data_IF_723622711286
#
_entry.id   IF_723622711286
#
_cell.length_a   1.000
_cell.length_b   1.000
_cell.length_c   1.000
_cell.angle_alpha   90.00
_cell.angle_beta   90.00
_cell.angle_gamma   90.00
#
_symmetry.space_group_name_H-M   'P 1'
#
loop_
_entity.id
_entity.type
_entity.pdbx_description
1 polymer ?
#
# COMPACT_ATOMS: atom_id res chain seq x y z
N UNK A 1 -7.01 1.97 7.36
CA UNK A 1 -6.39 1.72 8.84
C UNK A 1 -5.22 2.36 9.22
N UNK A 2 -4.85 2.78 10.36
CA UNK A 2 -4.10 3.64 10.66
C UNK A 2 -2.44 3.15 11.84
N UNK A 3 -1.62 2.37 11.10
CA UNK A 3 -0.48 2.21 11.44
C UNK A 3 0.16 2.83 12.42
N UNK A 4 -0.39 3.77 13.95
CA UNK A 4 0.77 4.82 13.86
C UNK A 4 2.18 4.90 14.14
N UNK A 5 2.28 4.30 15.44
CA UNK A 5 3.49 3.93 15.52
C UNK A 5 3.81 2.74 16.15
N UNK A 6 5.42 2.32 16.50
CA UNK A 6 5.95 0.95 17.06
C UNK A 6 6.02 -0.03 16.17
N UNK A 7 5.98 -1.24 16.47
CA UNK A 7 6.34 -2.46 15.81
C UNK A 7 4.81 -3.28 15.85
N UNK A 8 4.30 -3.58 14.42
CA UNK A 8 2.93 -4.04 14.63
C UNK A 8 3.32 -5.18 13.29
N UNK A 9 2.84 -6.59 13.45
CA UNK A 9 2.64 -7.54 12.85
C UNK A 9 1.21 -7.92 12.61
N UNK A 10 0.47 -7.77 10.82
CA UNK A 10 -0.64 -8.13 10.36
C UNK A 10 -0.81 -9.13 10.14
N UNK A 11 -1.39 -10.35 9.84
CA UNK A 11 -1.01 -11.73 9.26
C UNK A 11 -2.54 -12.20 9.41
N UNK A 12 -2.47 -12.90 7.70
CA UNK A 12 -3.80 -13.55 7.53
C UNK A 12 -4.86 -12.23 8.01
N UNK A 13 -4.72 -11.77 7.70
CA UNK A 13 -5.99 -10.26 7.83
C UNK A 13 -6.68 -9.90 6.11
N UNK A 14 -7.91 -9.64 6.28
CA UNK A 14 -8.65 -9.10 5.58
C UNK A 14 -8.77 -7.80 5.76
N UNK A 15 -7.86 -7.09 4.79
CA UNK A 15 -8.01 -5.03 4.87
C UNK A 15 -8.28 -4.29 3.80
N UNK A 16 -9.84 -4.16 3.72
CA UNK A 16 -10.37 -3.39 2.66
C UNK A 16 -10.33 -2.22 2.45
N UNK A 17 -10.36 -0.84 1.66
CA UNK A 17 -10.70 0.17 1.93
C UNK A 17 -10.37 0.76 0.17
N UNK A 18 -10.44 2.69 0.38
CA UNK A 18 -10.35 3.11 -0.94
C UNK A 18 -9.31 4.03 -1.35
N UNK A 19 -9.00 5.16 -0.28
CA UNK A 19 -8.15 5.82 -0.47
C UNK A 19 -7.23 6.00 0.93
N UNK A 20 -5.86 5.87 1.01
CA UNK A 20 -4.62 5.37 1.85
C UNK A 20 -5.36 4.70 3.18
N UNK A 21 -5.59 3.38 2.30
CA UNK A 21 -6.11 2.58 3.39
C UNK A 21 -5.65 2.33 4.52
N UNK A 22 -3.98 2.09 4.01
CA UNK A 22 -2.92 1.54 4.76
C UNK A 22 -2.23 2.42 5.03
N UNK A 23 -1.90 3.44 5.70
CA UNK A 23 -0.97 4.50 6.20
C UNK A 23 -0.73 4.90 7.56
N UNK A 24 0.43 5.58 7.88
CA UNK A 24 0.96 5.64 8.84
C UNK A 24 2.64 5.78 8.81
N UNK A 25 3.25 5.70 9.86
CA UNK A 25 4.92 6.00 10.60
C UNK A 25 5.26 4.78 11.00
N UNK A 26 4.91 3.27 11.39
CA UNK A 26 4.87 2.46 12.36
C UNK A 26 5.92 1.65 11.76
N UNK A 27 7.12 1.00 12.40
CA UNK A 27 7.61 -0.36 11.73
C UNK A 27 6.25 -1.44 11.43
N UNK A 28 6.03 -1.53 10.10
CA UNK A 28 4.91 -2.79 10.22
C UNK A 28 5.05 -3.72 8.94
N UNK A 29 4.80 -5.33 9.20
CA UNK A 29 4.52 -6.04 8.25
C UNK A 29 3.68 -6.52 8.28
N UNK A 30 2.92 -6.75 6.92
CA UNK A 30 1.62 -7.36 6.57
C UNK A 30 2.38 -8.94 5.91
N UNK A 31 1.81 -9.98 6.24
CA UNK A 31 1.86 -11.19 5.50
C UNK A 31 0.93 -12.08 5.65
N UNK A 32 0.50 -12.51 4.14
CA UNK A 32 -0.25 -13.35 4.14
C UNK A 32 -1.77 -12.97 4.03
N UNK A 33 -1.82 -11.11 3.72
CA UNK A 33 -2.81 -11.02 3.88
C UNK A 33 -3.69 -10.90 3.16
N UNK A 34 -5.37 -10.72 2.62
CA UNK A 34 -5.98 -10.57 1.62
C UNK A 34 -6.20 -8.60 1.83
N UNK A 35 -5.58 -7.96 0.45
CA UNK A 35 -5.71 -6.18 0.49
C UNK A 35 -6.79 -6.09 -0.86
N UNK A 36 -7.93 -5.62 -0.59
CA UNK A 36 -9.08 -5.64 -1.38
C UNK A 36 -9.32 -4.38 -1.35
N UNK A 37 -9.35 -3.69 -2.44
CA UNK A 37 -9.53 -2.50 -3.24
C UNK A 37 -11.12 -2.18 -3.52
N UNK A 38 -11.81 -1.26 -2.71
CA UNK A 38 -13.34 -0.87 -2.93
C UNK A 38 -13.48 0.08 -3.86
N UNK A 39 -14.62 0.24 -4.84
CA UNK A 39 -14.96 1.32 -6.08
C UNK A 39 -14.50 3.02 -5.23
N UNK A 40 -13.91 3.64 -5.73
CA UNK A 40 -13.54 5.07 -5.60
C UNK A 40 -14.91 5.41 -5.76
N UNK A 41 -15.21 6.97 -4.99
CA UNK A 41 -16.43 7.96 -5.61
C UNK A 41 -16.24 9.00 -7.36
N UNK A 42 -16.88 9.14 -7.82
CA UNK A 42 -16.35 9.54 -8.98
C UNK A 42 -15.90 10.83 -9.27
N UNK A 43 -14.69 10.47 -9.70
CA UNK A 43 -13.77 11.26 -10.07
C UNK A 43 -12.51 11.11 -8.93
N UNK A 44 -12.58 10.31 -7.69
CA UNK A 44 -11.45 9.78 -7.03
C UNK A 44 -10.36 8.72 -7.47
N UNK A 45 -9.30 8.88 -6.80
CA UNK A 45 -8.57 7.55 -7.22
C UNK A 45 -8.05 6.98 -5.98
N UNK A 46 -8.14 5.80 -6.24
CA UNK A 46 -7.56 4.45 -4.93
C UNK A 46 -6.17 4.61 -4.84
N UNK A 47 -5.80 4.82 -3.32
CA UNK A 47 -4.49 4.32 -2.96
C UNK A 47 -4.47 3.42 -1.85
N UNK A 48 -3.33 2.18 -1.89
CA UNK A 48 -3.47 1.36 -1.07
C UNK A 48 -2.78 1.97 0.03
N UNK A 49 -1.14 2.47 -0.46
CA UNK A 49 -0.59 2.50 0.93
C UNK A 49 0.21 4.33 1.07
N UNK A 50 0.14 4.65 2.08
CA UNK A 50 0.35 5.96 2.28
C UNK A 50 1.77 5.72 3.59
N UNK A 51 3.20 5.75 3.49
CA UNK A 51 3.98 5.35 4.27
C UNK A 51 4.11 7.10 4.72
N UNK A 52 4.39 7.50 5.89
CA UNK A 52 4.52 9.07 6.25
C UNK A 52 5.96 9.33 7.10
N UNK A 53 7.29 8.02 7.15
CA UNK A 53 8.41 8.46 7.94
C UNK A 53 8.98 9.87 7.34
N UNK A 54 9.49 10.81 8.05
CA UNK A 54 9.84 11.74 7.98
C UNK A 54 11.49 12.14 8.08
N UNK A 55 11.91 11.46 8.75
CA UNK A 55 13.17 11.47 9.12
C UNK A 55 14.31 10.10 9.33
N UNK A 56 15.34 9.88 8.67
CA UNK A 56 16.35 8.65 8.42
C UNK A 56 16.79 7.91 10.04
N UNK A 57 16.47 9.08 10.71
CA UNK A 57 16.45 8.46 12.50
C UNK A 57 15.48 7.37 12.83
N UNK A 58 14.29 7.45 12.40
CA UNK A 58 13.14 6.53 12.68
C UNK A 58 13.35 5.31 11.98
N UNK A 59 12.86 4.57 12.78
CA UNK A 59 13.32 2.74 12.02
C UNK A 59 11.33 2.84 11.98
N UNK A 60 11.01 3.01 10.65
CA UNK A 60 9.38 2.66 10.49
C UNK A 60 10.16 2.30 9.05
N UNK A 61 8.91 1.32 8.28
CA UNK A 61 8.68 0.91 7.25
C UNK A 61 7.40 0.25 6.91
N UNK A 62 7.04 0.02 5.86
CA UNK A 62 6.21 -1.08 5.49
C UNK A 62 6.52 -2.12 4.77
N UNK A 63 6.37 -3.55 4.88
CA UNK A 63 6.57 -4.67 4.49
C UNK A 63 5.41 -5.24 3.91
N UNK A 64 4.78 -5.54 2.66
CA UNK A 64 3.45 -6.21 2.41
C UNK A 64 4.57 -7.60 1.80
N UNK A 65 4.61 -8.87 2.47
CA UNK A 65 4.93 -10.02 2.18
C UNK A 65 3.85 -11.18 1.68
N UNK A 66 4.15 -11.56 0.80
CA UNK A 66 3.11 -12.92 0.44
C UNK A 66 1.69 -12.51 0.37
N UNK A 67 0.96 -11.14 0.21
CA UNK A 67 -0.13 -11.02 -0.03
C UNK A 67 -0.40 -10.81 -1.43
N UNK A 68 -2.09 -10.71 -1.39
CA UNK A 68 -2.88 -10.98 -2.41
C UNK A 68 -3.80 -9.50 -2.59
N UNK A 69 -2.95 -8.82 -3.69
CA UNK A 69 -4.07 -7.27 -3.78
C UNK A 69 -5.12 -7.71 -4.77
N UNK A 70 -6.41 -7.21 -4.64
CA UNK A 70 -7.42 -7.39 -5.65
C UNK A 70 -8.32 -6.50 -5.24
N UNK A 71 -9.36 -6.36 -6.57
CA UNK A 71 -10.43 -5.39 -6.36
C UNK A 71 -11.94 -6.28 -5.89
N UNK A 72 -12.62 -5.39 -5.65
CA UNK A 72 -14.02 -5.76 -5.06
C UNK A 72 -15.12 -5.90 -6.60
N UNK A 73 -15.60 -6.77 -6.92
CA UNK A 73 -16.57 -7.01 -7.97
C UNK A 73 -16.84 -5.32 -8.86
N UNK A 74 -17.07 -4.42 -8.01
CA UNK A 74 -17.81 -3.22 -8.61
C UNK A 74 -16.34 -2.09 -9.01
N UNK A 75 -15.53 -2.50 -8.91
CA UNK A 75 -14.36 -1.56 -9.65
C UNK A 75 -14.61 -1.21 -10.99
N UNK A 76 -14.90 0.18 -11.28
CA UNK A 76 -15.54 0.33 -12.37
C UNK A 76 -13.97 0.55 -13.52
N UNK A 77 -14.15 -0.07 -14.19
CA UNK A 77 -13.16 -0.12 -15.80
C UNK A 77 -11.66 0.94 -15.88
N UNK A 78 -12.45 2.36 -15.55
CA UNK A 78 -11.80 3.51 -15.87
C UNK A 78 -11.04 4.00 -14.23
N UNK A 79 -11.45 2.71 -13.09
CA UNK A 79 -10.56 3.29 -11.45
C UNK A 79 -9.43 3.75 -11.74
N UNK A 80 -8.69 4.69 -11.74
CA UNK A 80 -7.37 4.81 -11.07
C UNK A 80 -7.09 4.18 -9.59
N UNK A 81 -6.18 2.88 -9.71
CA UNK A 81 -5.61 2.41 -8.41
C UNK A 81 -4.41 2.53 -8.55
N UNK A 82 -3.50 3.04 -7.61
CA UNK A 82 -2.37 3.17 -7.30
C UNK A 82 -1.98 2.05 -5.98
N UNK A 83 -0.55 1.43 -6.16
CA UNK A 83 0.05 0.89 -5.04
C UNK A 83 0.08 1.49 -3.79
N UNK A 84 0.67 2.73 -4.07
CA UNK A 84 0.67 3.85 -3.12
C UNK A 84 1.43 5.04 -3.56
N UNK A 85 1.67 6.16 -2.32
CA UNK A 85 2.21 7.51 -2.70
C UNK A 85 2.60 7.97 -1.28
N UNK A 86 3.92 9.01 -1.68
CA UNK A 86 4.65 9.19 -0.57
C UNK A 86 3.77 10.01 0.40
N UNK A 87 3.80 9.33 1.15
CA UNK A 87 2.92 10.78 2.73
C UNK A 87 3.98 12.18 3.25
N UNK A 88 5.14 11.59 2.62
CA UNK A 88 6.29 12.03 3.35
C UNK A 88 7.78 12.06 2.11
N UNK A 89 8.60 12.99 2.22
CA UNK A 89 9.93 12.38 0.98
C UNK A 89 10.82 10.80 1.65
N UNK A 90 10.57 10.47 2.95
CA UNK A 90 11.22 9.07 3.11
C UNK A 90 10.68 8.28 3.24
N UNK A 91 9.48 7.93 2.54
CA UNK A 91 8.31 6.74 2.86
C UNK A 91 8.61 5.38 2.62
N UNK A 92 9.56 4.45 2.91
CA UNK A 92 9.84 3.21 2.80
C UNK A 92 8.58 2.02 2.34
N UNK A 93 8.43 1.95 1.69
CA UNK A 93 7.64 0.85 1.13
C UNK A 93 8.14 -0.56 0.45
N UNK A 94 8.20 -1.85 1.07
CA UNK A 94 8.59 -2.92 0.22
C UNK A 94 7.77 -4.06 -0.10
N UNK A 95 7.20 -4.63 -1.13
CA UNK A 95 6.57 -5.70 -1.50
C UNK A 95 7.23 -6.75 -2.30
N UNK A 96 6.93 -7.96 -1.50
CA UNK A 96 7.84 -8.52 -1.93
C UNK A 96 7.01 -10.18 -1.93
N UNK A 97 6.89 -10.83 -3.08
CA UNK A 97 6.17 -12.78 -3.23
C UNK A 97 4.75 -11.79 -2.73
N UNK A 98 4.37 -10.81 -3.42
CA UNK A 98 2.56 -10.41 -3.25
C UNK A 98 2.03 -10.16 -4.91
N UNK A 99 0.59 -10.88 -5.09
CA UNK A 99 0.22 -11.24 -6.50
C UNK A 99 -0.65 -9.39 -5.87
N UNK A 100 -0.27 -8.92 -7.48
CA UNK A 100 -0.55 -7.55 -7.74
C UNK A 100 -1.48 -7.55 -9.39
N UNK A 101 -2.53 -7.06 -9.02
CA UNK A 101 -3.81 -7.42 -10.20
C UNK A 101 -3.09 -6.16 -11.35
N UNK A 102 -3.69 -6.77 -12.57
CA UNK A 102 -2.63 -5.52 -13.49
C UNK A 102 -3.34 -3.99 -13.34
N UNK A 103 -4.61 -4.04 -13.13
CA UNK A 103 -5.16 -2.49 -12.90
C UNK A 103 -4.73 -2.09 -11.67
N UNK A 104 -3.46 -2.45 -11.36
CA UNK A 104 -2.95 -1.77 -9.89
C UNK A 104 -1.51 -0.92 -10.77
N UNK A 105 -2.03 0.68 -11.07
CA UNK A 105 -0.64 1.16 -10.99
C UNK A 105 0.70 1.33 -9.88
N UNK A 106 1.98 1.67 -10.47
CA UNK A 106 2.98 1.55 -9.23
C UNK A 106 2.90 2.23 -7.95
N UNK A 107 3.06 3.62 -8.59
CA UNK A 107 3.11 5.00 -7.82
C UNK A 107 2.61 6.11 -7.80
N UNK A 108 1.45 6.33 -7.06
CA UNK A 108 1.37 7.93 -7.78
C UNK A 108 2.31 9.15 -7.23
N UNK A 109 2.59 9.79 -7.97
CA UNK A 109 3.45 11.54 -7.52
C UNK A 109 4.72 11.34 -8.09
N UNK A 110 5.36 12.48 -7.68
CA UNK A 110 6.94 12.71 -7.78
C UNK A 110 7.80 11.65 -7.15
N UNK A 111 8.79 11.23 -7.53
CA UNK A 111 9.89 10.14 -7.05
C UNK A 111 10.44 11.27 -5.42
N UNK A 112 10.35 10.51 -4.58
CA UNK A 112 10.29 10.55 -3.12
C UNK A 112 11.45 9.54 -3.08
N UNK A 113 12.30 9.12 -2.39
CA UNK A 113 13.21 7.79 -2.10
C UNK A 113 12.52 6.63 -1.52
N UNK A 114 11.32 6.45 -2.54
CA UNK A 114 10.40 5.36 -2.25
C UNK A 114 11.22 4.16 -2.93
N UNK A 115 12.14 3.27 -2.08
CA UNK A 115 12.63 1.91 -2.87
C UNK A 115 11.60 0.80 -2.94
N UNK A 116 11.22 0.81 -3.95
CA UNK A 116 10.01 -0.33 -4.41
C UNK A 116 11.25 -1.51 -5.05
N UNK A 117 11.42 -2.62 -4.29
CA UNK A 117 12.26 -3.34 -4.44
C UNK A 117 11.13 -4.62 -4.33
N UNK A 118 11.45 -5.04 -5.81
CA UNK A 118 10.41 -6.43 -6.67
C UNK A 118 9.39 -6.68 -6.39
N UNK A 119 8.33 -6.49 -6.68
CA UNK A 119 7.04 -6.89 -6.73
C UNK A 119 7.30 -7.52 -8.06
N UNK A 120 7.54 -9.08 -8.21
CA UNK A 120 7.27 -10.43 -8.76
C UNK A 120 5.89 -10.44 -9.64
N UNK A 121 6.04 -9.36 -10.39
CA UNK A 121 4.85 -10.11 -11.50
C UNK A 121 4.44 -11.52 -12.00
N UNK A 122 3.81 -11.92 -11.83
CA UNK A 122 2.74 -13.10 -12.12
C UNK A 122 1.87 -13.23 -12.58
#
# INVERSE_FOLDING_TARGET
>A
MYAHSKKQFYRECFIIGTVDFIFGHALAVFQNCQIKVCSPMKGDTVVIIAQSRDSDSLDSAFTIQNCRITANQDLPPMAKVFLGRPWTELSPVVIIQSELKAFVIQWAGRRGRTRTVNAVLR
#
